data_IF_510767682196
#
_entry.id   IF_510767682196
#
_cell.length_a   1.000
_cell.length_b   1.000
_cell.length_c   1.000
_cell.angle_alpha   90.00
_cell.angle_beta   90.00
_cell.angle_gamma   90.00
#
_symmetry.space_group_name_H-M   'P 1'
#
loop_
_entity.id
_entity.type
_entity.pdbx_description
1 polymer ?
#
# COMPACT_ATOMS: atom_id res chain seq x y z
N UNK A 1 17.50 -26.91 6.67
CA UNK A 1 18.89 -26.43 6.92
C UNK A 1 18.30 -25.50 7.60
N UNK A 2 17.06 -24.50 6.80
CA UNK A 2 17.49 -23.02 7.80
C UNK A 2 16.84 -23.00 8.69
N UNK A 3 15.95 -23.92 9.39
CA UNK A 3 15.39 -23.65 10.70
C UNK A 3 16.08 -24.44 11.77
N UNK A 4 16.93 -25.39 11.80
CA UNK A 4 18.07 -25.60 12.75
C UNK A 4 18.75 -24.19 13.12
N UNK A 5 19.46 -23.70 12.14
CA UNK A 5 20.50 -22.47 12.31
C UNK A 5 19.59 -21.57 13.21
N UNK A 6 18.34 -21.57 12.76
CA UNK A 6 17.82 -20.09 13.53
C UNK A 6 17.50 -20.74 14.62
N UNK A 7 17.07 -21.77 15.09
CA UNK A 7 16.84 -22.60 16.55
C UNK A 7 18.57 -22.33 17.58
N UNK A 8 19.33 -22.66 17.00
CA UNK A 8 20.75 -22.51 17.36
C UNK A 8 21.33 -21.06 17.49
N UNK A 9 21.10 -19.89 16.58
CA UNK A 9 20.72 -18.88 16.73
C UNK A 9 20.03 -17.69 17.97
N UNK A 10 19.01 -18.66 18.18
CA UNK A 10 18.03 -18.41 19.40
C UNK A 10 18.51 -18.90 20.51
N UNK A 11 19.15 -19.95 20.48
CA UNK A 11 19.94 -20.51 21.89
C UNK A 11 20.81 -20.13 22.38
N UNK A 12 22.11 -19.12 21.06
CA UNK A 12 22.98 -18.13 21.49
C UNK A 12 22.76 -17.12 21.87
N UNK A 13 21.80 -16.78 21.44
CA UNK A 13 21.31 -15.50 21.65
C UNK A 13 20.91 -15.05 23.67
N UNK A 14 19.83 -16.35 24.05
CA UNK A 14 19.48 -16.75 25.01
C UNK A 14 20.85 -16.82 26.14
N UNK A 15 21.78 -17.72 25.06
CA UNK A 15 22.81 -17.45 26.56
C UNK A 15 23.78 -16.81 26.64
N UNK A 16 24.12 -15.78 25.72
CA UNK A 16 24.70 -14.65 25.38
C UNK A 16 24.00 -13.65 26.53
N UNK A 17 22.88 -13.43 26.36
CA UNK A 17 22.08 -12.44 27.28
C UNK A 17 21.99 -13.05 28.76
N UNK A 18 22.21 -13.79 29.32
CA UNK A 18 22.43 -14.49 30.80
C UNK A 18 23.15 -14.06 31.48
N UNK A 19 24.40 -14.35 30.06
CA UNK A 19 26.04 -13.84 30.69
C UNK A 19 26.20 -12.86 30.76
N UNK A 20 25.99 -11.71 30.15
CA UNK A 20 25.61 -10.10 29.95
C UNK A 20 24.99 -10.02 31.67
N UNK A 21 23.78 -10.58 31.74
CA UNK A 21 23.61 -10.44 33.18
C UNK A 21 24.33 -10.55 34.46
N UNK A 22 24.59 -11.56 34.18
CA UNK A 22 25.59 -11.43 34.99
C UNK A 22 27.09 -10.80 35.14
N UNK A 23 27.28 -10.27 33.86
CA UNK A 23 28.68 -9.50 33.42
C UNK A 23 28.18 -8.03 34.66
N UNK A 24 27.12 -7.64 33.93
CA UNK A 24 26.26 -6.59 34.97
C UNK A 24 26.21 -6.60 36.26
N UNK A 25 25.69 -7.79 36.67
CA UNK A 25 26.19 -8.21 38.46
C UNK A 25 27.36 -7.80 38.72
N UNK A 26 28.59 -8.34 37.98
CA UNK A 26 29.69 -8.08 38.23
C UNK A 26 30.44 -7.14 38.59
N UNK A 27 29.48 -5.91 37.58
CA UNK A 27 29.86 -4.17 37.26
C UNK A 27 29.64 -3.61 38.36
N UNK A 28 28.26 -4.17 38.95
CA UNK A 28 27.67 -3.16 40.13
C UNK A 28 28.45 -3.90 41.23
N UNK A 29 28.89 -4.59 41.53
CA UNK A 29 29.41 -5.02 42.53
C UNK A 29 30.95 -4.77 42.80
N UNK A 30 31.66 -4.58 41.99
CA UNK A 30 32.75 -3.79 41.60
C UNK A 30 32.84 -2.31 41.54
N UNK A 31 31.22 -1.68 41.32
CA UNK A 31 31.36 -0.21 41.51
C UNK A 31 30.85 -0.31 43.25
N UNK A 32 30.24 -0.83 43.57
CA UNK A 32 29.85 -0.87 45.19
C UNK A 32 30.61 -1.05 45.65
N UNK A 33 31.66 -1.74 45.72
CA UNK A 33 32.87 -2.21 46.10
C UNK A 33 33.87 -0.69 46.28
N UNK A 34 33.96 -0.19 45.18
CA UNK A 34 34.92 1.21 44.97
C UNK A 34 34.27 2.32 45.49
N UNK A 35 32.73 2.43 45.87
CA UNK A 35 31.87 3.48 46.56
C UNK A 35 32.54 3.53 47.88
N UNK A 36 32.58 1.98 48.65
CA UNK A 36 32.61 1.46 49.61
C UNK A 36 34.71 1.69 50.63
N UNK A 37 35.01 2.51 49.77
CA UNK A 37 36.44 2.53 49.82
C UNK A 37 37.22 1.49 50.55
N UNK A 38 37.01 0.34 50.03
CA UNK A 38 37.67 -1.09 50.48
C UNK A 38 38.44 -1.55 49.20
N UNK A 39 39.39 -0.89 48.71
CA UNK A 39 40.37 -1.32 47.93
C UNK A 39 41.90 -0.93 48.07
N UNK A 40 42.32 -2.67 48.28
CA UNK A 40 43.92 -2.56 48.75
C UNK A 40 44.63 -1.85 47.75
N UNK A 41 44.20 -1.93 46.55
CA UNK A 41 45.04 -2.06 45.28
C UNK A 41 44.23 -0.82 44.12
N UNK A 42 43.82 0.00 43.98
CA UNK A 42 43.50 0.82 43.01
C UNK A 42 43.68 0.60 41.40
N UNK A 43 44.87 0.42 40.77
CA UNK A 43 45.30 0.03 39.96
C UNK A 43 44.61 -1.10 39.70
N UNK A 44 45.22 -2.00 40.06
CA UNK A 44 44.30 -3.27 39.96
C UNK A 44 43.00 -3.13 39.88
N UNK A 45 42.44 -2.62 40.52
CA UNK A 45 40.81 -2.69 40.80
C UNK A 45 40.40 -1.85 39.29
N UNK A 46 40.86 -0.92 38.71
CA UNK A 46 40.47 -0.15 37.88
C UNK A 46 40.75 -1.06 36.34
N UNK A 47 41.54 -2.13 36.48
CA UNK A 47 42.25 -2.73 35.38
C UNK A 47 40.67 -3.72 35.39
N UNK A 48 40.52 -4.40 36.37
CA UNK A 48 39.31 -5.35 36.13
C UNK A 48 38.41 -4.44 35.92
N UNK A 49 37.93 -3.28 36.40
CA UNK A 49 36.85 -2.43 35.78
C UNK A 49 36.59 -2.13 34.72
N UNK A 50 37.48 -1.65 34.13
CA UNK A 50 37.83 -1.58 32.57
C UNK A 50 37.47 -2.63 31.57
N UNK A 51 38.26 -4.10 31.95
CA UNK A 51 38.17 -4.92 31.46
C UNK A 51 36.65 -5.85 31.61
N UNK A 52 35.98 -5.91 32.87
CA UNK A 52 34.64 -6.43 32.67
C UNK A 52 33.77 -5.31 31.66
N UNK A 53 33.71 -3.76 31.79
CA UNK A 53 33.36 -2.83 30.90
C UNK A 53 33.37 -3.30 29.39
N UNK A 54 35.10 -3.59 29.07
CA UNK A 54 34.71 -3.42 27.87
C UNK A 54 34.64 -5.23 27.09
N UNK A 55 33.90 -6.28 28.56
CA UNK A 55 33.75 -7.50 27.80
C UNK A 55 31.96 -7.09 27.64
N UNK A 56 31.47 -6.67 28.39
CA UNK A 56 30.00 -6.05 28.86
C UNK A 56 29.59 -5.82 27.05
N UNK A 57 30.48 -4.43 26.91
CA UNK A 57 30.97 -3.90 25.80
C UNK A 57 30.41 -4.73 24.21
N UNK A 58 31.57 -5.83 24.07
CA UNK A 58 31.71 -6.57 22.96
C UNK A 58 30.40 -7.78 23.31
N UNK A 59 30.08 -8.03 24.54
CA UNK A 59 28.96 -8.98 24.46
C UNK A 59 27.44 -8.16 23.85
N UNK A 60 27.62 -7.24 24.49
CA UNK A 60 26.34 -6.37 23.73
C UNK A 60 26.34 -5.93 22.39
N UNK A 61 27.04 -6.13 21.79
CA UNK A 61 27.46 -5.28 20.41
C UNK A 61 26.88 -7.02 19.63
N UNK A 62 28.17 -7.87 20.01
CA UNK A 62 27.61 -9.36 19.59
C UNK A 62 26.20 -9.89 19.56
N UNK A 63 25.30 -9.46 20.58
CA UNK A 63 24.27 -9.79 20.58
C UNK A 63 23.34 -8.39 19.62
N UNK A 64 23.31 -7.91 19.46
CA UNK A 64 22.88 -6.37 18.63
C UNK A 64 22.69 -7.05 17.19
N UNK A 65 24.24 -7.64 16.86
CA UNK A 65 24.64 -7.99 15.58
C UNK A 65 23.08 -9.45 15.30
N UNK A 66 23.64 -10.12 16.20
CA UNK A 66 22.66 -11.82 16.43
C UNK A 66 21.07 -11.01 16.36
N UNK A 67 20.73 -10.24 16.85
CA UNK A 67 19.43 -9.40 16.83
C UNK A 67 18.98 -8.58 15.81
N UNK A 68 19.94 -8.50 15.49
CA UNK A 68 19.85 -7.50 13.61
C UNK A 68 19.51 -8.39 12.84
N UNK A 69 20.45 -9.59 12.66
CA UNK A 69 20.91 -10.39 11.44
C UNK A 69 19.35 -11.37 12.09
N UNK A 70 18.32 -11.60 12.98
CA UNK A 70 17.43 -12.32 12.80
C UNK A 70 16.17 -11.29 12.90
N UNK A 71 15.95 -9.97 12.38
CA UNK A 71 15.38 -9.27 12.25
C UNK A 71 14.37 -8.62 13.18
N UNK A 72 14.97 -8.80 14.20
CA UNK A 72 14.04 -8.85 15.85
C UNK A 72 13.68 -7.20 15.63
N UNK A 73 15.08 -6.25 15.31
CA UNK A 73 15.11 -5.01 15.56
C UNK A 73 14.00 -4.19 15.03
N UNK A 74 13.51 -4.94 13.27
CA UNK A 74 12.43 -4.63 12.51
C UNK A 74 11.51 -4.99 12.96
N UNK A 75 11.09 -6.05 13.34
CA UNK A 75 9.82 -6.49 14.08
C UNK A 75 9.67 -5.55 14.85
N UNK A 76 10.39 -5.13 16.21
CA UNK A 76 9.63 -4.47 16.86
C UNK A 76 9.68 -2.88 16.61
N UNK A 77 10.31 -2.49 15.58
CA UNK A 77 9.77 -1.27 14.95
C UNK A 77 8.77 -1.07 14.49
N UNK A 78 8.66 -2.66 13.65
CA UNK A 78 7.02 -2.25 12.94
C UNK A 78 6.08 -2.67 13.96
N UNK A 79 6.40 -3.19 15.12
CA UNK A 79 5.04 -3.08 15.60
C UNK A 79 4.62 -1.83 16.87
N UNK A 80 5.93 -0.51 16.76
CA UNK A 80 5.57 0.55 17.60
C UNK A 80 5.36 1.25 15.61
N UNK A 81 5.88 0.95 14.94
CA UNK A 81 4.71 2.07 13.36
C UNK A 81 3.19 1.46 13.53
N UNK A 82 3.01 0.10 13.56
CA UNK A 82 1.43 -0.17 13.58
C UNK A 82 1.09 0.24 14.67
N UNK A 83 1.63 0.82 15.93
CA UNK A 83 1.00 1.34 17.10
C UNK A 83 0.14 3.14 16.74
N UNK A 84 1.67 3.82 15.70
CA UNK A 84 1.12 4.85 15.70
C UNK A 84 -0.12 5.21 14.74
N UNK A 85 -0.93 5.63 15.35
CA UNK A 85 -2.27 6.29 14.73
C UNK A 85 -2.09 6.94 13.06
N UNK A 86 -0.91 7.58 13.23
CA UNK A 86 -0.74 8.30 11.99
C UNK A 86 -0.56 6.96 10.55
N UNK A 87 0.44 6.72 11.45
CA UNK A 87 1.18 5.79 10.01
C UNK A 87 0.04 4.60 9.74
N UNK A 88 -0.82 4.14 10.50
CA UNK A 88 -2.23 3.06 10.31
C UNK A 88 -3.00 3.64 9.39
N UNK A 89 -3.70 4.78 9.60
CA UNK A 89 -4.16 5.86 8.93
C UNK A 89 -4.03 6.06 7.22
N UNK A 90 -2.66 6.69 7.13
CA UNK A 90 -2.01 6.50 5.94
C UNK A 90 -1.67 5.25 5.04
N UNK A 91 -1.43 4.16 5.52
CA UNK A 91 -1.42 3.05 5.07
C UNK A 91 -2.59 2.26 4.83
N UNK A 92 -4.01 2.87 5.35
CA UNK A 92 -5.25 2.36 5.16
C UNK A 92 -5.64 3.22 3.74
N UNK A 93 -5.52 4.54 4.16
CA UNK A 93 -5.85 5.24 2.70
C UNK A 93 -5.10 4.62 1.72
N UNK A 94 -3.98 4.67 1.83
CA UNK A 94 -2.88 4.21 0.48
C UNK A 94 -3.50 2.64 0.03
N UNK A 95 -3.96 1.87 0.77
CA UNK A 95 -4.47 0.88 0.26
C UNK A 95 -5.51 0.86 -0.14
N UNK A 96 -6.54 1.49 0.29
CA UNK A 96 -7.82 1.92 -0.60
C UNK A 96 -7.35 2.62 -2.04
N UNK A 97 -6.74 3.57 -1.98
CA UNK A 97 -6.01 4.10 -3.18
C UNK A 97 -5.83 3.43 -4.42
N UNK A 98 -5.12 2.33 -4.09
CA UNK A 98 -4.49 1.85 -4.63
C UNK A 98 -5.59 0.39 -5.24
N UNK A 99 -7.13 0.03 -4.05
CA UNK A 99 -8.02 -1.00 -4.59
C UNK A 99 -8.41 -0.21 -5.77
N UNK A 100 -8.61 1.40 -5.57
CA UNK A 100 -9.62 2.49 -6.50
C UNK A 100 -8.90 2.39 -7.77
N UNK A 101 -7.29 2.55 -7.74
CA UNK A 101 -6.79 2.52 -9.28
C UNK A 101 -6.90 1.74 -9.50
N UNK A 102 -6.71 0.24 -9.25
CA UNK A 102 -6.79 -1.02 -9.81
C UNK A 102 -8.23 -1.37 -10.43
N UNK A 103 -9.29 -1.12 -9.57
CA UNK A 103 -10.95 -1.05 -10.51
C UNK A 103 -10.68 -0.20 -11.10
N UNK A 104 -10.39 1.40 -11.21
CA UNK A 104 -10.88 1.92 -12.39
C UNK A 104 -9.65 2.01 -13.64
N UNK A 105 -8.78 0.92 -13.39
CA UNK A 105 -8.06 0.56 -14.62
C UNK A 105 -8.45 -1.16 -15.09
N UNK A 106 -9.12 -1.47 -14.58
CA UNK A 106 -10.27 -2.87 -14.85
C UNK A 106 -11.36 -2.26 -15.55
N UNK A 107 -11.99 -1.25 -14.79
CA UNK A 107 -13.37 -0.58 -15.56
C UNK A 107 -12.52 0.12 -17.28
N UNK A 108 -11.54 0.25 -17.49
CA UNK A 108 -11.07 1.26 -18.54
C UNK A 108 -11.02 -0.14 -19.58
N UNK A 109 -10.27 -1.07 -18.75
CA UNK A 109 -9.56 -2.44 -19.98
C UNK A 109 -11.31 -2.97 -20.51
N UNK A 110 -12.07 -3.41 -19.41
CA UNK A 110 -13.16 -3.76 -19.95
C UNK A 110 -14.13 -2.96 -21.00
N UNK A 111 -14.35 -1.49 -20.76
CA UNK A 111 -15.00 -0.59 -21.39
C UNK A 111 -14.09 -0.48 -22.81
N UNK A 112 -12.52 -0.63 -22.84
CA UNK A 112 -11.95 -0.76 -24.39
C UNK A 112 -12.15 -2.17 -24.96
N UNK A 113 -12.48 -3.15 -24.60
CA UNK A 113 -12.45 -4.41 -24.81
C UNK A 113 -14.12 -4.68 -25.59
N UNK A 114 -15.24 -3.91 -24.88
CA UNK A 114 -16.32 -4.11 -25.20
C UNK A 114 -16.78 -3.16 -26.42
N UNK A 115 -15.78 -1.63 -26.22
CA UNK A 115 -15.96 -1.14 -27.95
C UNK A 115 -14.94 -1.73 -28.50
N UNK A 116 -13.74 -2.07 -28.79
CA UNK A 116 -13.62 -2.79 -29.79
C UNK A 116 -14.08 -4.24 -30.05
N UNK A 117 -14.90 -5.30 -29.28
CA UNK A 117 -15.54 -5.99 -29.92
C UNK A 117 -17.09 -5.37 -30.88
N UNK A 118 -17.42 -4.32 -30.21
CA UNK A 118 -18.82 -3.63 -30.89
C UNK A 118 -17.92 -2.77 -32.13
N UNK A 119 -16.60 -2.57 -32.44
CA UNK A 119 -16.51 -2.09 -33.64
C UNK A 119 -16.45 -2.93 -35.01
N UNK A 120 -15.55 -4.65 -34.08
CA UNK A 120 -16.14 -5.27 -34.96
C UNK A 120 -16.84 -6.37 -35.29
N UNK A 121 -18.32 -6.00 -34.85
CA UNK A 121 -19.56 -6.70 -34.82
C UNK A 121 -20.00 -5.43 -36.44
N UNK A 122 -19.89 -4.30 -35.81
CA UNK A 122 -20.33 -3.10 -36.72
C UNK A 122 -19.44 -2.93 -38.07
N UNK A 123 -18.57 -3.69 -38.08
CA UNK A 123 -17.71 -3.26 -39.16
C UNK A 123 -17.86 -4.83 -40.18
N UNK A 124 -18.15 -5.65 -39.32
CA UNK A 124 -19.08 -6.43 -40.12
C UNK A 124 -20.36 -6.44 -40.62
N UNK A 125 -20.94 -5.76 -39.66
CA UNK A 125 -22.70 -5.33 -40.30
C UNK A 125 -22.33 -4.61 -41.69
N UNK A 126 -21.45 -3.77 -41.49
CA UNK A 126 -21.75 -2.42 -42.39
C UNK A 126 -21.04 -3.63 -43.81
N UNK A 127 -20.03 -4.41 -43.61
CA UNK A 127 -19.78 -5.65 -45.11
C UNK A 127 -21.19 -6.32 -45.61
N UNK A 128 -21.59 -6.70 -44.30
CA UNK A 128 -23.03 -7.01 -45.01
C UNK A 128 -24.29 -6.25 -45.29
N UNK A 129 -24.11 -4.97 -44.96
CA UNK A 129 -25.23 -4.04 -45.17
C UNK A 129 -24.87 -3.54 -46.81
N UNK A 130 -23.53 -3.35 -46.87
CA UNK A 130 -23.31 -2.83 -48.34
C UNK A 130 -23.43 -4.62 -49.31
N UNK A 131 -22.82 -5.49 -48.83
CA UNK A 131 -22.97 -6.98 -49.60
C UNK A 131 -24.79 -6.91 -49.97
N UNK A 132 -25.66 -6.54 -49.27
CA UNK A 132 -26.80 -6.47 -49.04
C UNK A 132 -27.59 -5.51 -49.65
N UNK A 133 -27.33 -3.96 -49.70
CA UNK A 133 -27.70 -3.39 -50.25
C UNK A 133 -27.21 -3.31 -51.51
N UNK A 134 -26.34 -3.86 -52.39
CA UNK A 134 -25.70 -4.57 -53.87
C UNK A 134 -27.20 -5.72 -54.07
N UNK A 135 -27.27 -6.38 -53.48
CA UNK A 135 -28.52 -7.54 -53.78
C UNK A 135 -29.60 -7.41 -53.59
N UNK A 136 -30.32 -6.44 -52.88
CA UNK A 136 -31.12 -5.99 -52.22
C UNK A 136 -32.35 -5.87 -53.48
N UNK A 137 -32.03 -5.40 -54.37
CA UNK A 137 -32.87 -4.55 -55.45
C UNK A 137 -33.18 -5.79 -56.49
N UNK A 138 -32.95 -7.22 -55.87
CA UNK A 138 -33.11 -8.16 -56.83
C UNK A 138 -34.02 -9.39 -56.42
N UNK A 139 -34.23 -9.23 -54.65
CA UNK A 139 -34.50 -10.51 -53.89
C UNK A 139 -35.80 -9.85 -53.27
N UNK A 140 -35.47 -8.35 -52.32
CA UNK A 140 -36.47 -8.25 -51.44
C UNK A 140 -37.94 -8.06 -52.03
N UNK A 141 -38.69 -7.87 -50.98
CA UNK A 141 -40.39 -7.83 -51.50
C UNK A 141 -40.42 -6.37 -51.70
N UNK A 142 -41.27 -5.40 -53.02
CA UNK A 142 -41.27 -4.57 -53.02
C UNK A 142 -42.15 -3.98 -51.89
N UNK A 143 -41.08 -2.53 -51.15
CA UNK A 143 -41.73 -1.86 -49.76
C UNK A 143 -40.64 -2.36 -48.34
N UNK A 144 -39.87 -3.42 -48.45
CA UNK A 144 -38.92 -3.52 -47.53
C UNK A 144 -38.17 -2.31 -47.24
N UNK A 145 -38.01 -2.17 -46.13
CA UNK A 145 -36.96 -0.92 -45.95
C UNK A 145 -35.68 -1.74 -45.19
N UNK A 146 -34.89 -1.50 -45.11
CA UNK A 146 -33.14 -2.02 -44.57
C UNK A 146 -33.89 -1.48 -43.10
N UNK A 147 -32.91 -2.35 -41.77
CA UNK A 147 -32.59 -1.45 -41.02
C UNK A 147 -31.63 -0.49 -40.94
N UNK A 148 -32.06 0.62 -39.71
CA UNK A 148 -31.01 1.20 -39.43
C UNK A 148 -29.70 1.31 -39.39
N UNK A 149 -28.51 1.52 -39.29
CA UNK A 149 -27.13 1.50 -38.75
C UNK A 149 -27.13 2.36 -37.39
N UNK A 150 -26.91 2.02 -36.19
CA UNK A 150 -26.66 2.94 -34.65
C UNK A 150 -25.39 3.62 -35.49
N UNK A 151 -25.09 4.87 -35.47
CA UNK A 151 -24.25 5.94 -35.33
C UNK A 151 -23.23 5.81 -33.98
N UNK A 152 -22.11 4.81 -34.34
CA UNK A 152 -20.98 4.41 -33.44
C UNK A 152 -20.37 5.88 -32.65
N UNK A 153 -20.81 7.11 -33.16
CA UNK A 153 -20.37 8.25 -32.82
C UNK A 153 -20.33 8.72 -31.66
N UNK A 154 -19.96 9.22 -30.49
CA UNK A 154 -20.61 9.39 -29.53
C UNK A 154 -21.41 8.16 -28.40
N UNK A 155 -20.93 6.72 -28.42
CA UNK A 155 -21.68 5.70 -27.93
C UNK A 155 -20.82 5.27 -26.67
N UNK A 156 -19.45 5.72 -27.25
CA UNK A 156 -18.31 5.35 -25.97
C UNK A 156 -18.05 6.74 -24.78
N UNK A 157 -18.59 7.70 -25.54
CA UNK A 157 -17.96 9.15 -24.79
C UNK A 157 -18.04 8.54 -23.37
N UNK A 158 -18.87 8.41 -22.79
CA UNK A 158 -18.77 7.64 -21.02
C UNK A 158 -17.30 8.14 -20.99
N UNK A 159 -17.20 9.17 -20.00
CA UNK A 159 -16.29 9.30 -18.95
C UNK A 159 -16.27 8.96 -17.78
N UNK A 160 -14.99 8.94 -17.31
CA UNK A 160 -15.19 8.50 -15.47
C UNK A 160 -15.89 9.41 -14.90
N UNK A 161 -15.42 10.82 -15.02
CA UNK A 161 -16.26 11.81 -14.27
C UNK A 161 -17.80 12.13 -14.86
N UNK A 162 -18.39 11.33 -15.64
CA UNK A 162 -20.18 11.28 -16.25
C UNK A 162 -21.22 10.88 -14.51
N UNK A 163 -22.22 11.77 -14.74
CA UNK A 163 -22.91 11.69 -13.73
C UNK A 163 -23.44 10.69 -13.41
N UNK A 164 -23.20 9.47 -14.68
CA UNK A 164 -24.21 8.24 -14.80
C UNK A 164 -23.36 7.35 -13.66
N UNK A 165 -22.38 7.49 -13.39
CA UNK A 165 -21.13 6.84 -12.37
C UNK A 165 -22.05 7.18 -10.57
N UNK A 166 -22.90 8.15 -10.65
CA UNK A 166 -23.45 8.59 -9.45
C UNK A 166 -24.18 7.78 -9.24
N UNK A 167 -24.05 6.96 -7.90
CA UNK A 167 -25.01 5.94 -7.28
C UNK A 167 -25.28 6.56 -6.36
N UNK A 168 -26.09 7.80 -6.42
CA UNK A 168 -27.13 8.92 -5.51
C UNK A 168 -28.39 8.57 -5.10
N UNK A 169 -28.67 7.89 -4.70
CA UNK A 169 -30.00 7.77 -4.31
C UNK A 169 -30.64 6.21 -4.29
N UNK A 170 -29.52 5.61 -4.55
CA UNK A 170 -29.75 3.85 -4.69
C UNK A 170 -30.01 3.38 -2.89
N UNK A 171 -29.73 4.14 -2.38
CA UNK A 171 -29.94 3.56 -1.13
C UNK A 171 -30.26 4.44 0.05
N UNK A 172 -31.11 4.48 0.15
CA UNK A 172 -32.39 5.66 1.02
C UNK A 172 -32.18 5.92 2.53
N UNK A 173 -31.16 5.53 3.10
CA UNK A 173 -30.81 5.51 4.97
C UNK A 173 -30.22 6.76 5.14
N UNK A 174 -30.32 7.52 4.18
CA UNK A 174 -29.27 8.73 5.04
C UNK A 174 -29.98 10.14 4.73
N UNK A 175 -30.80 10.60 5.60
CA UNK A 175 -31.56 11.76 5.18
C UNK A 175 -30.73 13.28 4.90
N UNK A 176 -29.54 13.28 5.79
CA UNK A 176 -28.15 13.97 5.67
C UNK A 176 -26.94 14.14 5.18
N UNK A 177 -27.20 13.79 3.47
CA UNK A 177 -25.74 13.62 3.06
C UNK A 177 -24.78 14.77 3.51
N UNK A 178 -23.70 14.04 3.84
CA UNK A 178 -22.24 15.27 3.53
C UNK A 178 -22.19 15.99 2.49
N UNK A 179 -21.67 17.49 2.54
CA UNK A 179 -21.93 18.22 1.98
C UNK A 179 -21.08 18.46 0.51
N UNK A 180 -20.25 17.54 0.52
CA UNK A 180 -19.02 17.01 -0.87
C UNK A 180 -19.72 16.13 -1.64
N UNK A 181 -21.04 15.66 -0.98
CA UNK A 181 -21.84 14.62 -1.91
C UNK A 181 -23.56 15.33 -2.57
N UNK A 182 -24.10 16.10 -1.41
CA UNK A 182 -25.19 16.97 -1.87
C UNK A 182 -25.54 18.12 -2.14
N UNK A 183 -23.94 19.11 -2.37
CA UNK A 183 -23.80 20.35 -2.12
C UNK A 183 -22.76 20.48 -3.64
N UNK A 184 -23.76 20.55 -5.20
CA UNK A 184 -23.27 21.11 -6.43
C UNK A 184 -21.67 21.76 -6.10
N UNK A 185 -22.06 22.94 -5.51
CA UNK A 185 -21.20 24.28 -5.44
C UNK A 185 -19.68 23.32 -4.10
N UNK A 186 -19.73 22.48 -3.48
CA UNK A 186 -18.51 21.94 -2.84
C UNK A 186 -17.91 20.74 -3.88
N UNK A 187 -18.78 20.34 -4.82
CA UNK A 187 -18.63 19.06 -5.45
C UNK A 187 -17.37 19.77 -6.37
N UNK A 188 -17.65 21.22 -7.17
CA UNK A 188 -17.40 21.96 -7.88
C UNK A 188 -15.46 21.92 -7.44
N UNK A 189 -15.85 22.64 -6.69
CA UNK A 189 -14.58 22.94 -5.78
C UNK A 189 -13.51 22.42 -5.40
N UNK A 190 -14.17 20.90 -4.94
CA UNK A 190 -13.23 19.78 -4.92
C UNK A 190 -12.62 19.15 -6.23
N UNK A 191 -12.98 19.57 -7.00
CA UNK A 191 -12.58 19.13 -8.39
C UNK A 191 -11.43 19.78 -8.96
N UNK A 192 -11.88 21.37 -8.97
CA UNK A 192 -10.85 22.56 -9.41
C UNK A 192 -9.50 22.45 -8.67
N UNK A 193 -9.69 22.27 -7.16
CA UNK A 193 -8.94 21.88 -6.24
C UNK A 193 -8.19 20.70 -6.73
N UNK A 194 -8.20 19.60 -7.05
CA UNK A 194 -7.58 18.69 -7.58
C UNK A 194 -7.02 18.42 -8.91
N UNK A 195 -7.66 19.74 -9.97
CA UNK A 195 -7.17 20.08 -11.27
C UNK A 195 -5.70 20.83 -10.74
N UNK A 196 -5.91 21.84 -9.72
CA UNK A 196 -4.59 22.90 -9.24
C UNK A 196 -3.83 21.75 -8.75
N UNK A 197 -4.08 21.17 -7.71
CA UNK A 197 -2.77 20.13 -6.87
C UNK A 197 -2.10 19.62 -8.46
N UNK A 198 -2.97 18.57 -8.93
CA UNK A 198 -2.44 18.01 -9.92
C UNK A 198 -1.49 18.89 -11.16
N UNK A 199 -1.95 20.45 -11.47
CA UNK A 199 -0.99 20.96 -11.86
C UNK A 199 0.20 21.49 -11.31
N UNK A 200 -0.13 21.45 -9.78
CA UNK A 200 1.39 21.66 -8.86
C UNK A 200 2.41 20.39 -9.28
N UNK A 201 1.86 19.33 -8.77
CA UNK A 201 2.83 17.99 -8.62
C UNK A 201 3.74 17.78 -10.29
N UNK A 202 2.80 18.10 -11.43
CA UNK A 202 3.58 18.35 -12.53
C UNK A 202 4.23 19.29 -13.14
N UNK A 203 4.71 20.15 -12.13
CA UNK A 203 5.47 21.61 -12.46
C UNK A 203 6.83 21.27 -11.50
N UNK A 204 6.85 19.74 -10.73
CA UNK A 204 7.53 19.48 -10.01
C UNK A 204 8.91 18.84 -10.15
#
# INVERSE_FOLDING_TARGET
>A
QSSNKVAEAITTILALEKTLESQEASICELEMQLHGRCVPDMVEFNLQLVDARSWCARTTDTLRHYRAALGMDEKANLAKMKKDIYFTVRLNAHAVKTHIHNHLRQCKFELERLERSYRATVTGEHKLHVTLGAWYPQIAPPSAVPPHIISCDGIFLLDVNDNIWQDVGLNDERLDPPAWLSDEAVRNGICLQLEVDQCVEEEA
#
